data_IF_807201658307
#
_entry.id   IF_807201658307
#
_cell.length_a   1.000
_cell.length_b   1.000
_cell.length_c   1.000
_cell.angle_alpha   90.00
_cell.angle_beta   90.00
_cell.angle_gamma   90.00
#
_symmetry.space_group_name_H-M   'P 1'
#
loop_
_entity.id
_entity.type
_entity.pdbx_description
1 polymer ?
#
# COMPACT_ATOMS: atom_id res chain seq x y z
N UNK A 1 -7.48 -26.27 3.34
CA UNK A 1 -6.01 -25.82 4.44
C UNK A 1 -6.24 -24.91 5.46
N UNK A 2 -5.87 -25.41 6.37
CA UNK A 2 -6.71 -24.25 7.81
C UNK A 2 -5.42 -23.09 8.13
N UNK A 3 -5.92 -22.33 8.00
CA UNK A 3 -4.89 -20.83 8.22
C UNK A 3 -4.16 -20.88 9.40
N UNK A 4 -3.05 -20.67 9.61
CA UNK A 4 -1.97 -20.35 10.88
C UNK A 4 -2.22 -19.46 12.21
N UNK A 5 -3.40 -19.42 12.45
CA UNK A 5 -3.54 -18.31 14.08
C UNK A 5 -2.37 -18.36 14.28
N UNK A 6 -1.60 -16.88 14.62
CA UNK A 6 -0.66 -16.88 15.63
C UNK A 6 -1.18 -16.51 17.24
N UNK A 7 -0.21 -17.38 18.02
CA UNK A 7 -0.36 -16.89 19.31
C UNK A 7 0.03 -15.46 19.53
N UNK A 8 -1.06 -15.02 19.91
CA UNK A 8 -1.10 -13.59 20.46
C UNK A 8 -0.84 -13.20 21.77
N UNK A 9 -0.40 -13.09 22.60
CA UNK A 9 -0.26 -13.10 24.14
C UNK A 9 0.17 -11.49 24.69
N UNK A 10 -0.84 -10.77 25.69
CA UNK A 10 -1.22 -9.52 25.61
C UNK A 10 -0.07 -8.78 26.57
N UNK A 11 0.78 -9.37 27.00
CA UNK A 11 1.58 -9.02 28.20
C UNK A 11 3.29 -8.85 27.54
N UNK A 12 3.64 -9.05 26.38
CA UNK A 12 5.01 -9.49 25.61
C UNK A 12 5.85 -7.96 25.51
N UNK A 13 6.59 -7.97 26.20
CA UNK A 13 7.75 -6.91 26.13
C UNK A 13 8.54 -8.22 25.00
N UNK A 14 9.32 -7.54 24.34
CA UNK A 14 9.98 -8.30 23.27
C UNK A 14 11.35 -8.58 24.02
N UNK A 15 11.53 -9.84 24.34
CA UNK A 15 13.41 -9.58 25.28
C UNK A 15 14.18 -9.67 23.99
N UNK A 16 15.31 -8.94 23.84
CA UNK A 16 16.76 -8.80 22.87
C UNK A 16 16.58 -9.98 22.03
N UNK A 17 16.41 -10.78 22.41
CA UNK A 17 16.83 -12.35 22.07
C UNK A 17 15.52 -12.65 20.73
N UNK A 18 14.47 -11.72 20.77
CA UNK A 18 13.13 -12.13 19.69
C UNK A 18 13.16 -11.74 18.15
N UNK A 19 13.30 -12.76 17.30
CA UNK A 19 14.03 -11.98 16.05
C UNK A 19 12.22 -11.86 14.99
N UNK A 20 12.44 -10.56 14.58
CA UNK A 20 11.73 -10.31 13.79
C UNK A 20 12.18 -11.13 12.03
N UNK A 21 10.88 -11.24 11.85
CA UNK A 21 11.08 -12.32 10.30
C UNK A 21 9.85 -11.67 9.59
N UNK A 22 10.32 -11.75 8.08
CA UNK A 22 9.55 -11.43 6.98
C UNK A 22 8.86 -12.59 6.72
N UNK A 23 7.37 -12.98 6.86
CA UNK A 23 6.54 -13.79 6.58
C UNK A 23 5.82 -14.26 5.04
N UNK A 24 5.72 -13.00 4.55
CA UNK A 24 4.73 -13.20 3.47
C UNK A 24 5.66 -11.42 2.47
N UNK A 25 5.13 -11.92 0.59
CA UNK A 25 5.88 -10.41 0.26
C UNK A 25 4.20 -10.64 -0.60
N UNK A 26 4.00 -9.23 -0.64
CA UNK A 26 3.10 -8.83 -1.99
C UNK A 26 3.57 -7.59 -2.56
N UNK A 27 3.11 -7.48 -3.64
CA UNK A 27 3.48 -6.37 -4.70
C UNK A 27 2.75 -6.32 -6.21
N UNK A 28 2.36 -4.68 -6.20
CA UNK A 28 2.09 -4.06 -7.57
C UNK A 28 2.58 -3.75 -8.51
N UNK A 29 3.36 -4.28 -9.52
CA UNK A 29 4.75 -3.49 -10.09
C UNK A 29 4.51 -3.38 -11.77
N UNK A 30 4.96 -2.47 -12.31
CA UNK A 30 5.03 -2.25 -14.09
C UNK A 30 5.41 -4.23 -14.93
N UNK A 31 6.15 -4.83 -13.68
CA UNK A 31 6.96 -6.02 -13.87
C UNK A 31 5.59 -7.31 -13.74
N UNK A 32 4.53 -6.87 -13.03
CA UNK A 32 3.57 -7.76 -12.98
C UNK A 32 2.46 -7.60 -11.49
N UNK A 33 1.70 -8.33 -11.12
CA UNK A 33 1.36 -8.52 -9.95
C UNK A 33 1.87 -9.66 -9.45
N UNK A 34 1.89 -9.78 -8.13
CA UNK A 34 2.73 -10.97 -7.53
C UNK A 34 3.76 -10.79 -7.54
N UNK A 35 4.57 -11.66 -6.51
CA UNK A 35 6.05 -12.06 -6.61
C UNK A 35 6.19 -13.13 -7.60
N UNK A 36 5.56 -13.86 -8.06
CA UNK A 36 5.90 -14.87 -9.17
C UNK A 36 5.99 -14.29 -10.12
N UNK A 37 5.24 -13.78 -10.79
CA UNK A 37 5.37 -12.86 -11.77
C UNK A 37 6.11 -11.74 -12.28
N UNK A 38 6.72 -10.46 -10.73
CA UNK A 38 7.60 -10.02 -10.89
C UNK A 38 8.53 -10.67 -11.06
N UNK A 39 9.16 -11.61 -10.23
CA UNK A 39 10.43 -12.25 -9.81
C UNK A 39 10.71 -12.76 -11.46
N UNK A 40 9.77 -13.95 -11.64
CA UNK A 40 10.62 -14.62 -13.23
C UNK A 40 10.75 -13.44 -14.54
N UNK A 41 10.19 -12.13 -14.16
CA UNK A 41 9.74 -10.80 -15.76
C UNK A 41 11.29 -10.28 -15.12
N UNK A 42 11.63 -9.96 -13.80
CA UNK A 42 12.84 -9.35 -13.43
C UNK A 42 13.76 -10.19 -13.72
N UNK A 43 13.74 -11.60 -13.32
CA UNK A 43 14.95 -12.73 -13.84
C UNK A 43 15.26 -13.02 -15.60
N UNK A 44 14.32 -13.22 -16.20
CA UNK A 44 13.87 -12.82 -17.80
C UNK A 44 14.66 -11.74 -18.17
N UNK A 45 14.91 -10.71 -17.62
CA UNK A 45 15.52 -9.44 -17.34
C UNK A 45 14.17 -8.70 -18.62
N UNK A 46 13.35 -8.84 -18.33
CA UNK A 46 12.26 -7.82 -19.00
C UNK A 46 11.98 -6.42 -18.63
N UNK A 47 12.02 -5.45 -19.29
CA UNK A 47 12.08 -4.09 -19.42
C UNK A 47 10.72 -3.54 -19.14
N UNK A 48 9.96 -3.14 -18.21
CA UNK A 48 9.04 -2.47 -18.31
C UNK A 48 8.29 -0.80 -18.39
N UNK A 49 9.31 -0.22 -18.87
CA UNK A 49 9.52 1.26 -19.23
C UNK A 49 9.35 1.16 -20.79
N UNK A 50 8.38 1.70 -21.24
CA UNK A 50 7.55 2.24 -22.40
C UNK A 50 7.31 3.75 -22.34
N UNK A 51 6.36 3.73 -23.57
CA UNK A 51 5.83 5.69 -23.57
C UNK A 51 4.69 5.69 -22.51
N UNK A 52 4.66 6.82 -21.97
CA UNK A 52 3.64 6.86 -20.85
C UNK A 52 2.46 7.22 -21.60
N UNK A 53 1.38 6.18 -21.24
CA UNK A 53 0.21 6.31 -21.60
C UNK A 53 -1.05 7.12 -20.70
N UNK A 54 -0.75 7.00 -19.30
CA UNK A 54 -1.28 7.75 -18.33
C UNK A 54 -2.08 9.02 -18.56
N UNK A 55 -0.95 9.78 -18.94
CA UNK A 55 -1.29 11.47 -19.33
C UNK A 55 -0.39 11.87 -20.78
N UNK A 56 -0.88 12.83 -21.23
CA UNK A 56 -0.54 13.54 -22.64
C UNK A 56 0.76 14.20 -21.84
N UNK A 57 2.21 13.84 -22.35
CA UNK A 57 3.59 13.94 -22.32
C UNK A 57 4.07 14.64 -23.62
N UNK A 58 3.20 15.54 -24.26
CA UNK A 58 3.87 16.16 -25.28
C UNK A 58 4.73 17.59 -24.96
N UNK A 59 3.86 18.42 -23.87
CA UNK A 59 4.73 19.63 -23.27
C UNK A 59 6.33 19.10 -21.92
N UNK A 60 6.70 17.56 -22.15
CA UNK A 60 7.46 17.76 -21.20
C UNK A 60 9.17 16.84 -22.02
N UNK A 61 10.15 16.81 -21.23
CA UNK A 61 11.21 16.31 -22.48
C UNK A 61 11.42 15.16 -21.89
N UNK A 62 10.60 14.29 -21.32
CA UNK A 62 10.71 13.15 -21.05
C UNK A 62 9.36 11.85 -21.35
N UNK A 63 9.41 11.20 -22.18
CA UNK A 63 8.03 10.57 -22.38
C UNK A 63 8.07 9.26 -21.97
N UNK A 64 9.41 8.30 -21.52
CA UNK A 64 9.18 7.22 -21.27
C UNK A 64 8.58 7.33 -19.55
N UNK A 65 8.12 6.03 -18.72
CA UNK A 65 7.90 5.24 -17.70
C UNK A 65 7.60 4.17 -17.39
N UNK A 66 7.73 3.68 -16.59
CA UNK A 66 7.26 2.15 -16.12
C UNK A 66 5.74 2.39 -15.34
N UNK A 67 4.88 1.93 -16.28
CA UNK A 67 3.21 2.07 -15.65
C UNK A 67 3.03 0.88 -15.58
N UNK A 68 2.10 0.53 -14.13
CA UNK A 68 1.22 -0.93 -13.81
C UNK A 68 -0.09 -0.58 -15.42
N UNK A 69 0.02 -1.53 -15.89
CA UNK A 69 -0.86 -2.37 -16.70
C UNK A 69 -2.10 -3.03 -16.72
N UNK A 70 -1.47 -4.40 -16.35
CA UNK A 70 -2.34 -5.36 -16.31
C UNK A 70 -2.74 -5.29 -14.83
N UNK A 71 -2.97 -4.56 -13.95
CA UNK A 71 -3.68 -4.70 -12.52
C UNK A 71 -5.20 -4.62 -12.62
N UNK A 72 -6.14 -5.78 -12.06
CA UNK A 72 -7.19 -5.62 -11.97
C UNK A 72 -8.02 -5.10 -10.68
N UNK A 73 -7.97 -4.25 -9.90
CA UNK A 73 -8.63 -3.80 -8.70
C UNK A 73 -9.88 -4.73 -7.75
N UNK A 74 -10.39 -4.85 -8.59
CA UNK A 74 -11.55 -5.76 -8.17
C UNK A 74 -11.12 -6.82 -7.82
N UNK A 75 -10.09 -7.51 -8.02
CA UNK A 75 -9.24 -8.71 -7.43
C UNK A 75 -9.27 -8.55 -6.13
N UNK A 76 -8.72 -7.63 -5.63
CA UNK A 76 -8.48 -7.49 -4.25
C UNK A 76 -9.29 -6.45 -2.84
N UNK A 77 -10.08 -5.36 -3.72
CA UNK A 77 -10.81 -4.40 -3.54
C UNK A 77 -12.67 -5.17 -3.32
N UNK A 78 -13.15 -4.80 -2.51
CA UNK A 78 -14.45 -4.84 -2.17
C UNK A 78 -15.05 -4.06 -3.52
N UNK A 79 -15.80 -4.14 -4.13
CA UNK A 79 -17.17 -3.23 -4.78
C UNK A 79 -17.49 -1.89 -3.87
N UNK A 80 -17.71 -2.16 -2.84
CA UNK A 80 -18.14 -0.75 -1.73
C UNK A 80 -17.24 0.13 -1.81
N UNK A 81 -15.69 -0.71 -1.67
CA UNK A 81 -14.91 0.40 -1.47
C UNK A 81 -14.07 1.14 -2.89
N UNK A 82 -13.96 0.05 -3.94
CA UNK A 82 -13.29 -0.15 -5.26
C UNK A 82 -13.36 1.85 -5.69
N UNK A 83 -14.28 2.12 -5.63
CA UNK A 83 -14.82 3.73 -6.46
C UNK A 83 -14.55 4.99 -5.20
N UNK A 84 -13.77 4.73 -4.39
CA UNK A 84 -13.58 5.51 -2.70
C UNK A 84 -12.17 5.44 -2.45
N UNK A 85 -11.33 4.84 -3.66
CA UNK A 85 -10.34 4.53 -3.49
C UNK A 85 -9.29 5.27 -4.69
N UNK A 86 -8.39 5.77 -4.15
CA UNK A 86 -6.80 6.50 -5.57
C UNK A 86 -6.28 4.92 -6.04
N UNK A 87 -5.79 5.17 -7.32
CA UNK A 87 -4.74 4.04 -7.81
C UNK A 87 -3.86 3.67 -7.23
N UNK A 88 -3.07 4.56 -5.67
CA UNK A 88 -2.29 4.15 -5.18
C UNK A 88 -2.86 3.33 -4.01
N UNK A 89 -4.08 3.75 -3.50
CA UNK A 89 -4.44 2.92 -2.38
C UNK A 89 -4.49 1.86 -2.90
N UNK A 90 -5.45 1.47 -3.91
CA UNK A 90 -5.81 0.56 -4.55
C UNK A 90 -4.62 -0.22 -4.53
N UNK A 91 -3.57 -0.24 -4.96
CA UNK A 91 -2.10 -0.75 -5.49
C UNK A 91 -1.71 -1.29 -4.14
N UNK A 92 -2.01 -0.45 -2.89
CA UNK A 92 -0.95 -0.54 -1.51
C UNK A 92 -2.14 -1.60 -0.83
N UNK A 93 -3.85 -1.83 -0.96
CA UNK A 93 -4.15 -2.64 -0.60
C UNK A 93 -4.07 -4.04 -0.78
N UNK A 94 -3.90 -3.83 -2.48
CA UNK A 94 -3.58 -5.41 -3.44
C UNK A 94 -1.85 -5.79 -2.88
N UNK A 95 -1.45 -5.45 -2.63
CA UNK A 95 0.18 -5.54 -2.46
C UNK A 95 -0.07 -5.95 -0.92
N UNK A 96 -0.82 -5.27 -0.05
CA UNK A 96 -1.35 -5.86 1.60
C UNK A 96 -1.79 -7.28 1.47
N UNK A 97 -2.54 -7.37 0.38
CA UNK A 97 -3.81 -9.11 0.38
C UNK A 97 -3.00 -9.80 0.30
N UNK A 98 -1.41 -9.41 -1.06
CA UNK A 98 -1.23 -10.47 -1.43
C UNK A 98 -0.42 -11.20 -0.82
N UNK A 99 0.73 -10.00 0.40
CA UNK A 99 1.63 -10.33 1.40
C UNK A 99 0.68 -11.13 2.24
N UNK A 100 -0.52 -10.78 2.88
CA UNK A 100 -1.61 -11.54 3.70
C UNK A 100 -1.75 -13.34 3.41
N UNK A 101 -1.48 -13.46 2.10
CA UNK A 101 -1.78 -14.36 1.74
C UNK A 101 -0.42 -15.48 1.80
N UNK A 102 0.09 -14.49 1.03
CA UNK A 102 1.74 -15.44 1.10
C UNK A 102 1.66 -16.29 2.65
N UNK A 103 1.81 -15.09 3.52
CA UNK A 103 2.58 -15.40 4.79
C UNK A 103 1.48 -16.20 5.52
N UNK A 104 -0.13 -16.70 4.80
CA UNK A 104 -1.03 -17.83 5.33
C UNK A 104 -1.96 -16.92 6.63
N UNK A 105 -2.28 -15.55 6.80
CA UNK A 105 -2.23 -14.58 7.79
C UNK A 105 -3.70 -14.40 7.73
N UNK A 106 -4.59 -15.07 8.35
CA UNK A 106 -6.04 -14.90 7.97
C UNK A 106 -6.52 -13.56 9.42
N UNK A 107 -6.78 -12.08 8.77
CA UNK A 107 -7.37 -11.12 9.78
C UNK A 107 -8.51 -11.53 10.41
N UNK A 108 -8.95 -11.38 11.82
CA UNK A 108 -9.97 -12.00 12.49
C UNK A 108 -9.98 -11.07 14.14
N UNK A 109 -10.80 -11.06 14.00
CA UNK A 109 -11.37 -10.44 15.37
C UNK A 109 -10.29 -10.31 16.51
N UNK A 110 -10.23 -11.31 17.10
CA UNK A 110 -9.04 -11.73 17.77
C UNK A 110 -7.35 -11.33 17.41
N UNK A 111 -7.23 -11.15 16.27
CA UNK A 111 -5.94 -10.67 16.12
C UNK A 111 -5.77 -9.23 15.22
N UNK A 112 -6.88 -8.77 14.84
CA UNK A 112 -6.43 -7.60 14.24
C UNK A 112 -6.25 -6.27 14.91
N UNK A 113 -6.54 -5.85 16.32
CA UNK A 113 -5.63 -4.76 16.98
C UNK A 113 -4.57 -5.15 17.22
N UNK A 114 -3.95 -6.16 16.65
CA UNK A 114 -2.29 -6.21 16.49
C UNK A 114 -1.74 -7.09 15.17
N UNK A 115 -2.49 -6.37 14.05
CA UNK A 115 -1.98 -6.54 13.13
C UNK A 115 -1.85 -4.75 12.45
N UNK A 116 -0.68 -3.86 12.38
CA UNK A 116 -0.64 -2.59 11.85
C UNK A 116 -0.02 -2.55 10.30
N UNK A 117 -0.66 -1.26 9.91
CA UNK A 117 0.19 -0.91 8.78
C UNK A 117 1.10 -0.06 8.80
N UNK A 118 2.10 -0.11 8.60
CA UNK A 118 3.33 1.11 8.23
C UNK A 118 3.63 1.65 6.47
N UNK A 119 3.36 2.64 5.65
CA UNK A 119 3.65 2.42 4.56
C UNK A 119 4.67 3.79 4.74
N UNK A 120 5.27 3.73 3.45
CA UNK A 120 6.26 4.86 3.29
C UNK A 120 6.01 5.39 1.74
N UNK A 121 5.80 6.49 1.35
CA UNK A 121 5.39 7.00 0.30
C UNK A 121 6.33 8.47 0.28
N UNK A 122 6.19 8.91 -0.89
CA UNK A 122 7.24 10.05 -1.11
C UNK A 122 6.09 11.14 -1.86
N UNK A 123 5.14 11.10 -2.47
CA UNK A 123 3.86 11.58 -2.70
C UNK A 123 3.05 11.07 -2.71
N UNK A 124 2.65 10.37 -2.48
CA UNK A 124 0.91 9.69 -2.20
C UNK A 124 0.31 9.90 -3.59
N UNK A 125 -1.00 9.94 -3.40
CA UNK A 125 -1.73 10.05 -4.83
C UNK A 125 -1.78 11.45 -5.31
N UNK A 126 -0.81 12.00 -5.81
CA UNK A 126 -0.53 13.17 -6.81
C UNK A 126 -1.71 13.42 -7.94
N UNK A 127 -1.68 12.45 -8.41
CA UNK A 127 -2.90 12.82 -9.38
C UNK A 127 -4.21 13.22 -8.99
N UNK A 128 -4.63 13.01 -7.57
CA UNK A 128 -5.57 13.22 -7.10
C UNK A 128 -5.51 14.68 -6.87
N UNK A 129 -4.69 14.97 -6.25
CA UNK A 129 -3.77 16.34 -5.63
C UNK A 129 -4.38 17.19 -6.56
N UNK A 130 -3.64 16.84 -7.32
CA UNK A 130 -3.43 17.66 -9.15
C UNK A 130 -4.97 17.92 -9.33
N UNK A 131 -5.96 16.18 -9.76
CA UNK A 131 -7.05 17.01 -10.24
C UNK A 131 -7.95 18.20 -9.42
N UNK A 132 -7.86 17.41 -7.55
CA UNK A 132 -9.05 18.83 -6.72
C UNK A 132 -8.06 20.04 -7.06
N UNK A 133 -6.95 20.35 -6.63
CA UNK A 133 -6.54 21.34 -6.72
C UNK A 133 -7.21 22.53 -8.32
N UNK A 134 -6.78 21.52 -9.36
CA UNK A 134 -7.52 22.00 -10.84
C UNK A 134 -8.63 22.53 -11.02
N UNK A 135 -9.27 22.01 -10.27
CA UNK A 135 -11.38 22.35 -10.16
C UNK A 135 -11.39 23.13 -8.94
N UNK A 136 -10.56 23.15 -7.92
CA UNK A 136 -10.39 24.47 -6.66
C UNK A 136 -10.35 25.51 -7.07
N UNK A 137 -8.99 25.53 -8.17
CA UNK A 137 -8.61 26.83 -8.40
C UNK A 137 -8.81 27.67 -9.97
N UNK A 138 -9.72 26.96 -10.32
CA UNK A 138 -10.52 26.79 -11.76
C UNK A 138 -11.82 27.75 -11.69
N UNK A 139 -12.41 26.40 -11.18
CA UNK A 139 -13.87 26.58 -10.51
C UNK A 139 -14.48 26.98 -9.23
N UNK A 140 -13.80 27.18 -8.31
CA UNK A 140 -14.06 27.84 -7.10
C UNK A 140 -14.22 26.56 -6.34
N UNK A 141 -14.73 26.57 -4.70
CA UNK A 141 -14.88 25.54 -3.79
C UNK A 141 -16.15 24.69 -3.92
N UNK A 142 -17.23 25.31 -4.50
CA UNK A 142 -18.65 24.61 -4.52
C UNK A 142 -18.47 23.37 -5.56
N UNK A 143 -17.65 23.25 -6.74
CA UNK A 143 -17.46 22.75 -7.61
C UNK A 143 -16.57 21.84 -7.90
N UNK A 144 -15.95 21.56 -6.54
CA UNK A 144 -14.95 19.91 -5.89
C UNK A 144 -15.65 19.04 -5.40
N UNK A 145 -15.00 17.81 -5.66
CA UNK A 145 -15.60 16.55 -5.71
C UNK A 145 -15.34 16.45 -4.49
N UNK A 146 -16.00 16.55 -2.91
CA UNK A 146 -15.71 16.30 -1.78
C UNK A 146 -15.35 14.64 -1.60
N UNK A 147 -16.05 13.54 -2.74
CA UNK A 147 -14.88 12.17 -2.60
C UNK A 147 -13.11 12.13 -2.40
N UNK A 148 -13.01 13.01 -3.19
CA UNK A 148 -11.76 13.23 -3.66
C UNK A 148 -10.90 13.65 -2.55
N UNK A 149 -11.50 14.16 -1.42
CA UNK A 149 -10.44 14.87 -0.35
C UNK A 149 -10.13 13.90 0.23
N UNK A 150 -10.63 12.28 0.82
CA UNK A 150 -9.66 11.63 1.40
C UNK A 150 -8.37 11.27 1.33
N UNK A 151 -8.49 11.15 -0.38
CA UNK A 151 -7.18 10.45 -1.11
C UNK A 151 -6.00 11.49 -1.49
N UNK A 152 -6.64 13.00 -0.93
CA UNK A 152 -5.28 13.49 -1.52
C UNK A 152 -4.07 13.71 -0.06
N UNK A 153 -4.54 13.23 1.05
CA UNK A 153 -3.75 13.10 1.93
C UNK A 153 -2.83 12.16 1.75
N UNK A 154 -1.54 11.78 2.13
CA UNK A 154 -0.61 10.82 2.23
C UNK A 154 -0.41 10.00 2.80
N UNK A 155 -1.74 9.83 4.37
CA UNK A 155 -1.82 8.60 5.00
C UNK A 155 -3.26 7.58 4.34
N UNK A 156 -3.89 8.43 2.83
CA UNK A 156 -4.84 7.55 2.20
C UNK A 156 -4.76 6.12 2.03
N UNK A 157 -3.94 5.40 1.36
CA UNK A 157 -3.14 4.56 1.08
C UNK A 157 -3.44 3.28 2.06
N UNK A 158 -2.58 3.80 3.17
CA UNK A 158 -2.71 2.79 4.15
C UNK A 158 -4.25 2.91 5.35
N UNK A 159 -4.82 3.98 5.19
CA UNK A 159 -6.29 4.16 5.76
C UNK A 159 -7.04 3.50 4.96
N UNK A 160 -7.40 2.98 3.58
CA UNK A 160 -8.14 2.29 3.08
C UNK A 160 -7.23 0.75 3.18
N UNK A 161 -6.19 0.45 2.91
CA UNK A 161 -6.11 -0.53 3.14
C UNK A 161 -6.38 -1.22 4.71
N UNK A 162 -6.10 -0.53 5.53
CA UNK A 162 -6.65 -1.30 6.61
C UNK A 162 -7.94 -1.46 6.95
N UNK A 163 -8.95 -0.11 5.75
CA UNK A 163 -10.57 -0.28 6.34
C UNK A 163 -10.32 -1.79 5.56
N UNK A 164 -10.21 -1.95 4.38
CA UNK A 164 -10.43 -2.96 3.86
C UNK A 164 -9.93 -4.56 4.16
N UNK A 165 -8.59 -4.81 4.91
CA UNK A 165 -8.53 -5.93 5.31
C UNK A 165 -8.72 -5.80 6.43
N UNK A 166 -9.04 -5.14 7.35
CA UNK A 166 -9.21 -5.17 8.79
C UNK A 166 -8.58 -5.10 9.79
N UNK A 167 -7.47 -4.14 9.41
CA UNK A 167 -6.13 -3.67 10.43
C UNK A 167 -6.93 -2.87 11.40
N UNK A 168 -6.32 -3.03 12.18
CA UNK A 168 -6.54 -2.26 14.00
C UNK A 168 -5.64 -1.96 14.79
N UNK A 169 -3.90 -2.48 14.35
CA UNK A 169 -3.39 -1.84 15.40
C UNK A 169 -2.45 -0.54 14.69
N UNK A 170 -1.50 -0.41 14.90
CA UNK A 170 -0.65 0.77 14.31
C UNK A 170 -0.93 0.96 13.13
N UNK A 171 -0.79 2.36 12.57
CA UNK A 171 -1.44 2.92 11.37
C UNK A 171 -0.86 3.83 11.20
N UNK A 172 0.42 4.04 10.32
CA UNK A 172 1.44 5.45 10.14
C UNK A 172 1.63 5.56 8.89
N UNK A 173 2.08 6.47 8.41
CA UNK A 173 2.83 6.77 7.18
C UNK A 173 3.89 7.70 7.00
N UNK A 174 4.63 6.82 6.31
CA UNK A 174 6.02 7.92 6.59
C UNK A 174 6.15 8.17 5.15
N UNK A 175 7.06 9.43 4.97
CA UNK A 175 7.04 10.00 4.13
C UNK A 175 8.59 11.29 3.91
N UNK A 176 9.56 9.92 3.29
CA UNK A 176 10.77 10.52 3.97
C UNK A 176 11.58 10.53 2.07
N UNK A 177 10.84 10.50 0.99
CA UNK A 177 11.15 10.79 -0.46
C UNK A 177 11.45 8.96 -1.25
N UNK A 178 13.01 8.90 -1.19
CA UNK A 178 13.28 7.89 -2.50
C UNK A 178 13.41 6.54 -0.83
N UNK A 179 13.18 7.22 0.51
CA UNK A 179 13.99 6.23 1.32
C UNK A 179 12.51 6.05 2.61
N UNK A 180 11.50 6.18 2.04
CA UNK A 180 10.40 6.11 2.56
C UNK A 180 10.30 4.71 3.12
N UNK A 181 10.20 3.56 2.05
CA UNK A 181 9.83 2.46 2.02
C UNK A 181 10.84 1.80 3.09
N UNK A 182 12.22 1.99 3.04
CA UNK A 182 12.94 1.76 4.51
C UNK A 182 12.74 2.30 5.35
N UNK A 183 12.58 3.75 5.56
CA UNK A 183 12.14 4.14 6.66
C UNK A 183 10.89 3.59 7.09
N UNK A 184 9.93 3.05 6.78
CA UNK A 184 8.29 2.48 7.07
C UNK A 184 8.96 0.82 7.72
N UNK A 185 9.69 0.52 7.10
CA UNK A 185 10.31 -1.22 7.46
C UNK A 185 11.19 -0.50 8.73
N UNK A 186 12.08 0.19 9.03
CA UNK A 186 12.80 0.21 10.04
C UNK A 186 12.06 0.81 11.38
N UNK A 187 10.96 1.89 11.31
CA UNK A 187 9.40 1.61 11.89
C UNK A 187 8.93 0.42 12.36
N UNK A 188 8.45 -0.24 11.55
CA UNK A 188 7.90 -1.16 11.58
C UNK A 188 8.48 -2.19 12.85
N UNK A 189 9.69 -2.37 12.43
CA UNK A 189 10.47 -3.28 13.01
C UNK A 189 10.77 -2.82 14.65
N UNK A 190 10.80 -1.33 14.68
CA UNK A 190 10.89 -0.43 15.95
C UNK A 190 9.59 -1.16 16.45
N UNK A 191 8.37 -1.09 15.99
CA UNK A 191 6.68 -1.02 16.33
C UNK A 191 6.54 -2.81 17.18
N UNK A 192 7.41 -3.42 16.37
CA UNK A 192 6.59 -4.75 16.62
C UNK A 192 7.87 -5.01 17.87
N UNK A 193 9.24 -4.64 17.70
CA UNK A 193 9.94 -4.99 18.95
C UNK A 193 9.65 -4.18 20.16
N UNK A 194 8.46 -3.19 20.63
CA UNK A 194 8.06 -2.38 21.69
C UNK A 194 6.59 -3.27 21.93
N UNK A 195 6.42 -4.57 21.30
CA UNK A 195 5.14 -4.99 21.36
C UNK A 195 4.02 -4.39 20.86
N UNK A 196 3.71 -3.38 20.31
CA UNK A 196 2.53 -2.45 20.09
C UNK A 196 1.57 -3.35 18.83
N UNK A 197 2.30 -3.95 17.83
CA UNK A 197 2.19 -4.82 17.30
C UNK A 197 2.89 -6.40 16.93
N UNK A 198 2.05 -7.43 16.31
CA UNK A 198 2.76 -8.58 16.53
C UNK A 198 2.55 -8.86 14.69
N UNK A 199 2.10 -8.28 13.85
CA UNK A 199 2.51 -8.41 12.61
C UNK A 199 2.33 -6.67 11.88
N UNK A 200 3.56 -6.41 11.00
CA UNK A 200 2.56 -5.18 10.30
C UNK A 200 3.44 -5.12 8.86
#
# INVERSE_FOLDING_TARGET
MKGRVLPMNRNYEMSDNERIVVTGLGMVTPLGVGKDEFSRRLFEGDCAIDTVQTFDTQAVTSHLGAEVRDFTPRDFVSVKNLRRMDKTSLMTTASARLALDDAGIAVTPGNRDRIGMLLGTAFGATDVAVQFAGTLLSEGPSSVNPILVPNTVMNAPAGHASIELGFRGVNTTVTHFAVSAETAITYAVSEIRRGVADAI
#
